data_IF_142569706554
#
_entry.id   IF_142569706554
#
_cell.length_a   1.000
_cell.length_b   1.000
_cell.length_c   1.000
_cell.angle_alpha   90.00
_cell.angle_beta   90.00
_cell.angle_gamma   90.00
#
_symmetry.space_group_name_H-M   'P 1'
#
loop_
_entity.id
_entity.type
_entity.pdbx_description
1 polymer ?
#
# COMPACT_ATOMS: atom_id res chain seq x y z
N UNK A 1 13.45 -20.13 -6.42
CA UNK A 1 12.60 -18.77 -7.40
C UNK A 1 12.83 -17.73 -7.90
N UNK A 2 12.67 -17.69 -9.26
CA UNK A 2 12.78 -15.97 -10.00
C UNK A 2 12.60 -15.03 -9.28
N UNK A 3 13.10 -14.32 -8.52
CA UNK A 3 12.53 -12.88 -7.56
C UNK A 3 11.68 -12.04 -8.79
N UNK A 4 12.87 -11.57 -9.87
CA UNK A 4 12.69 -10.71 -10.83
C UNK A 4 11.53 -11.42 -11.77
N UNK A 5 11.55 -12.53 -12.09
CA UNK A 5 9.93 -12.99 -12.45
C UNK A 5 9.08 -12.42 -11.82
N UNK A 6 8.72 -13.33 -10.48
CA UNK A 6 7.84 -12.81 -9.65
C UNK A 6 7.20 -11.61 -9.73
N UNK A 7 8.27 -10.68 -9.31
CA UNK A 7 8.32 -9.12 -9.37
C UNK A 7 7.83 -8.33 -10.80
N UNK A 8 8.03 -8.77 -11.99
CA UNK A 8 7.55 -8.86 -13.14
C UNK A 8 5.89 -8.76 -13.21
N UNK A 9 5.76 -10.15 -12.67
CA UNK A 9 4.46 -10.75 -12.89
C UNK A 9 3.60 -9.76 -12.37
N UNK A 10 3.99 -9.72 -10.99
CA UNK A 10 3.20 -8.83 -9.97
C UNK A 10 2.90 -7.71 -10.45
N UNK A 11 3.74 -7.01 -11.24
CA UNK A 11 3.81 -5.77 -11.43
C UNK A 11 2.58 -5.89 -12.70
N UNK A 12 2.97 -6.84 -13.94
CA UNK A 12 1.42 -7.00 -15.25
C UNK A 12 0.41 -7.18 -14.50
N UNK A 13 0.24 -8.08 -13.69
CA UNK A 13 -0.88 -8.66 -12.44
C UNK A 13 -1.52 -6.84 -12.13
N UNK A 14 -1.07 -6.38 -12.00
CA UNK A 14 -1.55 -5.22 -10.98
C UNK A 14 -2.19 -4.47 -12.44
N UNK A 15 -1.01 -4.19 -13.14
CA UNK A 15 -1.60 -3.28 -14.38
C UNK A 15 -2.77 -3.75 -14.97
N UNK A 16 -3.17 -4.91 -15.16
CA UNK A 16 -4.13 -5.46 -15.67
C UNK A 16 -5.22 -5.74 -14.46
N UNK A 17 -4.65 -4.92 -13.47
CA UNK A 17 -6.02 -5.33 -12.51
C UNK A 17 -6.34 -6.11 -11.96
N UNK A 18 -5.37 -7.34 -12.16
CA UNK A 18 -5.83 -8.87 -11.35
C UNK A 18 -5.27 -8.25 -9.99
N UNK A 19 -5.61 -7.66 -9.36
CA UNK A 19 -4.77 -7.41 -8.00
C UNK A 19 -4.70 -8.48 -6.64
N UNK A 20 -5.78 -9.81 -6.79
CA UNK A 20 -5.49 -10.70 -5.96
C UNK A 20 -4.09 -11.62 -6.68
N UNK A 21 -4.24 -11.79 -8.26
CA UNK A 21 -2.87 -12.35 -8.43
C UNK A 21 -1.79 -11.74 -8.46
N UNK A 22 -1.48 -10.28 -8.79
CA UNK A 22 -0.46 -9.20 -8.24
C UNK A 22 0.33 -9.72 -6.48
N UNK A 23 -0.74 -9.49 -5.75
CA UNK A 23 -0.49 -9.88 -3.95
C UNK A 23 0.13 -10.92 -3.90
N UNK A 24 -0.35 -12.34 -4.94
CA UNK A 24 0.00 -13.37 -4.74
C UNK A 24 1.73 -13.50 -4.95
N UNK A 25 1.73 -12.77 -6.55
CA UNK A 25 3.42 -12.92 -6.70
C UNK A 25 4.10 -11.93 -5.95
N UNK A 26 3.80 -10.95 -5.60
CA UNK A 26 4.46 -9.86 -4.00
C UNK A 26 4.70 -10.73 -2.90
N UNK A 27 3.66 -11.34 -2.45
CA UNK A 27 3.94 -12.35 -1.52
C UNK A 27 5.10 -13.23 -1.70
N UNK A 28 5.53 -14.00 -2.77
CA UNK A 28 6.53 -14.91 -2.63
C UNK A 28 7.87 -14.04 -3.05
N UNK A 29 7.65 -12.75 -3.08
CA UNK A 29 8.43 -12.23 -3.50
C UNK A 29 9.40 -11.45 -2.17
N UNK A 30 8.26 -11.67 -0.94
CA UNK A 30 8.41 -11.07 0.50
C UNK A 30 8.72 -12.19 1.26
N UNK A 31 8.42 -13.15 0.59
CA UNK A 31 8.84 -14.47 1.10
C UNK A 31 10.40 -14.91 1.36
N UNK A 32 10.96 -14.31 0.36
CA UNK A 32 12.56 -14.24 -0.35
C UNK A 32 13.32 -12.97 0.18
N UNK A 33 13.13 -11.67 0.42
CA UNK A 33 13.76 -10.64 0.37
C UNK A 33 13.45 -10.31 1.49
N UNK A 34 12.15 -10.48 2.47
CA UNK A 34 11.84 -10.05 3.83
C UNK A 34 11.27 -9.17 3.45
N UNK A 35 11.19 -7.50 3.65
CA UNK A 35 10.54 -6.61 4.15
C UNK A 35 10.98 -5.34 2.90
N UNK A 36 11.04 -6.04 1.98
CA UNK A 36 11.09 -4.70 0.39
C UNK A 36 10.28 -3.96 0.69
N UNK A 37 10.65 -2.27 0.88
CA UNK A 37 9.40 -1.61 0.88
C UNK A 37 8.78 -1.29 -0.78
N UNK A 38 9.24 -1.31 -1.38
CA UNK A 38 8.56 -1.00 -2.71
C UNK A 38 7.61 -2.17 -3.00
N UNK A 39 8.14 -3.72 -2.60
CA UNK A 39 7.25 -4.63 -2.91
C UNK A 39 6.22 -4.68 -1.93
N UNK A 40 6.55 -4.37 -0.61
CA UNK A 40 4.99 -4.05 0.57
C UNK A 40 4.63 -3.59 -0.04
N UNK A 41 4.81 -2.19 -0.68
CA UNK A 41 3.88 -0.74 -1.51
C UNK A 41 2.89 -1.46 -2.25
N UNK A 42 3.43 -2.42 -3.44
CA UNK A 42 2.63 -3.11 -3.93
C UNK A 42 1.89 -3.94 -4.20
N UNK A 43 2.07 -4.16 -3.09
CA UNK A 43 1.00 -5.82 -1.99
C UNK A 43 0.06 -4.95 -1.65
N UNK A 44 0.22 -3.88 -0.58
CA UNK A 44 -0.41 -2.72 0.31
C UNK A 44 -1.56 -2.27 -1.00
N UNK A 45 -1.34 -2.36 -2.39
CA UNK A 45 -2.16 -1.04 -3.25
C UNK A 45 -2.58 -2.66 -3.67
N UNK A 46 -2.50 -3.60 -3.92
CA UNK A 46 -3.25 -4.88 -4.60
C UNK A 46 -4.12 -5.30 -3.12
N UNK A 47 -3.44 -5.36 -1.98
CA UNK A 47 -4.74 -5.69 -0.89
C UNK A 47 -5.66 -4.72 -0.96
N UNK A 48 -5.57 -3.38 -1.25
CA UNK A 48 -6.51 -2.46 -0.72
C UNK A 48 -7.50 -2.50 -1.88
N UNK A 49 -7.15 -2.62 -3.56
CA UNK A 49 -8.00 -2.46 -4.49
C UNK A 49 -8.72 -3.74 -4.54
N UNK A 50 -8.20 -4.77 -3.90
CA UNK A 50 -9.02 -6.38 -3.68
C UNK A 50 -9.80 -6.21 -3.04
N UNK A 51 -9.88 -4.90 -2.03
CA UNK A 51 -10.88 -5.59 -0.60
C UNK A 51 -10.20 -6.34 -0.01
N UNK A 52 -8.91 -6.35 0.72
CA UNK A 52 -8.42 -7.41 1.50
C UNK A 52 -7.29 -6.16 2.41
N UNK A 53 -8.85 -5.15 3.03
CA UNK A 53 -8.60 -4.18 3.65
C UNK A 53 -7.11 -3.95 5.09
N UNK A 54 -7.31 -5.55 5.80
CA UNK A 54 -6.72 -5.57 7.40
C UNK A 54 -5.26 -5.87 6.73
N UNK A 55 -4.72 -6.49 5.36
CA UNK A 55 -3.74 -6.78 4.74
C UNK A 55 -2.95 -5.72 4.40
N UNK A 56 -3.86 -4.62 3.46
CA UNK A 56 -3.43 -3.59 3.33
C UNK A 56 -2.88 -2.36 4.15
N UNK A 57 -3.55 -2.49 5.43
CA UNK A 57 -3.23 -1.95 6.53
C UNK A 57 -2.13 -2.73 7.04
N UNK A 58 -1.57 -3.58 7.02
CA UNK A 58 -0.66 -4.57 8.25
C UNK A 58 0.95 -3.68 7.19
N UNK A 59 0.48 -4.35 6.03
CA UNK A 59 1.75 -3.73 4.80
C UNK A 59 2.15 -2.31 5.01
N UNK A 60 0.85 -1.18 4.77
CA UNK A 60 1.39 -0.09 5.27
C UNK A 60 1.71 0.43 6.50
N UNK A 61 1.36 -0.11 7.84
CA UNK A 61 2.19 0.00 8.95
C UNK A 61 3.76 -0.48 9.19
N UNK A 62 3.82 -1.71 8.32
CA UNK A 62 5.31 -2.50 8.41
C UNK A 62 6.19 -1.36 7.32
N UNK A 63 5.69 -0.59 6.42
CA UNK A 63 6.41 0.70 5.87
C UNK A 63 6.75 1.63 6.79
N UNK A 64 5.46 1.84 7.49
CA UNK A 64 5.81 3.05 8.28
C UNK A 64 6.77 2.77 9.92
N UNK A 65 6.49 1.69 10.16
CA UNK A 65 7.71 1.58 11.13
C UNK A 65 9.01 1.92 10.87
N UNK A 66 8.97 1.57 9.26
CA UNK A 66 10.56 2.04 8.66
C UNK A 66 10.77 3.55 8.32
N UNK A 67 9.69 3.61 7.84
CA UNK A 67 9.47 4.74 7.10
C UNK A 67 8.56 6.03 7.54
N UNK A 68 8.62 6.30 8.89
CA UNK A 68 7.63 7.47 9.30
C UNK A 68 6.68 8.36 8.78
N UNK A 69 7.36 8.76 7.18
CA UNK A 69 7.55 9.77 6.41
C UNK A 69 6.61 9.22 5.38
N UNK A 70 6.78 7.97 4.74
CA UNK A 70 6.21 7.63 3.59
C UNK A 70 4.97 8.03 3.14
N UNK A 71 4.58 9.44 2.13
CA UNK A 71 3.16 9.87 2.42
C UNK A 71 2.55 8.78 1.57
N UNK A 72 3.09 7.99 0.59
CA UNK A 72 2.17 7.02 0.03
C UNK A 72 1.48 5.82 1.11
N UNK A 73 2.09 5.66 1.82
CA UNK A 73 2.06 4.46 3.04
C UNK A 73 0.78 5.46 3.84
N UNK A 74 0.87 6.37 3.87
CA UNK A 74 0.03 7.07 5.22
C UNK A 74 -1.28 7.40 4.34
N UNK A 75 -1.01 7.55 3.50
CA UNK A 75 -2.84 7.88 2.21
C UNK A 75 -2.87 6.36 2.20
N UNK A 76 -2.58 5.29 1.92
CA UNK A 76 -3.41 4.35 1.58
C UNK A 76 -3.64 3.20 2.90
N UNK A 77 -3.09 3.82 4.10
CA UNK A 77 -3.50 3.36 5.25
C UNK A 77 -5.06 3.92 5.77
N UNK A 78 -4.93 5.48 5.89
CA UNK A 78 -5.93 6.67 5.94
C UNK A 78 -7.29 5.97 5.13
N UNK A 79 -6.65 5.61 4.23
CA UNK A 79 -7.73 4.90 3.22
C UNK A 79 -8.40 3.65 3.65
N UNK A 80 -7.39 2.98 4.09
CA UNK A 80 -8.09 1.36 3.95
C UNK A 80 -8.66 1.73 5.60
N UNK A 81 -8.29 2.43 6.60
CA UNK A 81 -8.87 2.48 7.85
C UNK A 81 -10.50 2.99 7.49
N UNK A 82 -10.45 4.18 6.68
CA UNK A 82 -11.87 4.98 6.40
C UNK A 82 -12.86 3.62 5.87
N UNK A 83 -12.67 2.92 4.72
CA UNK A 83 -12.97 1.64 4.20
C UNK A 83 -13.49 0.68 5.07
N UNK A 84 -12.60 0.74 6.54
CA UNK A 84 -13.22 -0.52 7.54
C UNK A 84 -13.83 0.13 8.93
N UNK A 85 -14.04 1.58 8.09
CA UNK A 85 -15.12 2.56 9.21
C UNK A 85 -14.22 2.94 10.64
N UNK A 86 -13.35 2.56 10.86
CA UNK A 86 -12.59 3.11 11.66
C UNK A 86 -11.98 4.66 11.79
N UNK A 87 -12.92 5.56 11.68
CA UNK A 87 -12.69 6.71 11.40
C UNK A 87 -11.93 7.67 12.40
N UNK A 88 -11.93 7.58 13.72
CA UNK A 88 -11.04 7.53 14.46
C UNK A 88 -9.71 7.95 14.65
N UNK A 89 -9.24 6.41 14.12
CA UNK A 89 -8.13 5.93 13.98
C UNK A 89 -7.32 6.45 12.41
N UNK A 90 -8.27 6.82 11.43
CA UNK A 90 -8.02 7.72 10.06
C UNK A 90 -7.50 8.71 10.19
N UNK A 91 -8.68 9.52 11.59
CA UNK A 91 -8.13 11.18 11.13
C UNK A 91 -7.02 11.39 12.34
N UNK A 92 -6.20 10.37 13.06
CA UNK A 92 -5.18 10.42 13.78
C UNK A 92 -3.92 10.63 12.58
N UNK A 93 -3.78 9.38 10.96
CA UNK A 93 -2.99 9.34 10.53
C UNK A 93 -2.96 10.35 9.73
N UNK A 94 -4.29 10.83 9.25
CA UNK A 94 -4.43 12.02 8.60
C UNK A 94 -4.08 13.57 8.98
N UNK A 95 -4.13 13.43 10.13
CA UNK A 95 -3.08 14.44 10.90
C UNK A 95 -1.29 14.39 10.63
N UNK A 96 -1.21 13.45 10.89
CA UNK A 96 0.54 13.09 10.69
C UNK A 96 0.88 13.60 8.88
N UNK A 97 -0.31 12.54 8.23
CA UNK A 97 0.02 12.85 6.58
C UNK A 97 -0.18 14.55 5.92
N UNK A 98 -0.84 15.68 6.77
CA UNK A 98 -1.21 16.62 6.57
C UNK A 98 0.23 17.13 7.00
N UNK A 99 0.51 16.89 8.44
CA UNK A 99 2.34 17.30 8.39
C UNK A 99 3.25 16.96 7.93
N UNK A 100 3.02 16.19 7.19
CA UNK A 100 4.49 15.71 6.08
C UNK A 100 4.60 16.27 5.13
N UNK A 101 2.84 16.24 4.48
CA UNK A 101 2.74 16.51 2.86
C UNK A 101 2.62 18.29 2.47
N UNK A 102 2.20 19.10 3.64
CA UNK A 102 1.98 20.30 3.69
C UNK A 102 0.59 20.48 3.24
N UNK A 103 -0.14 19.56 1.97
CA UNK A 103 -1.06 19.76 1.44
C UNK A 103 -2.34 18.94 1.81
N UNK A 104 -3.03 19.36 3.03
CA UNK A 104 -4.36 18.49 3.13
C UNK A 104 -5.59 18.24 2.81
N UNK A 105 -5.33 18.48 1.65
CA UNK A 105 -6.82 18.92 0.51
C UNK A 105 -6.90 17.60 -0.53
N UNK A 106 -5.48 17.68 -1.30
CA UNK A 106 -5.49 17.87 -2.93
C UNK A 106 -4.57 16.17 -3.32
N UNK A 107 -4.73 15.06 -2.12
CA UNK A 107 -4.48 14.25 -2.53
C UNK A 107 -5.46 12.75 -3.09
N UNK A 108 -6.21 13.54 -3.00
CA UNK A 108 -7.96 12.92 -3.46
C UNK A 108 -8.04 12.48 -4.85
N UNK A 109 -6.35 13.21 -5.88
CA UNK A 109 -6.64 13.16 -6.75
C UNK A 109 -5.40 12.44 -7.86
N UNK A 110 -4.45 12.29 -7.53
CA UNK A 110 -3.01 11.26 -7.87
C UNK A 110 -3.28 10.25 -7.63
N UNK A 111 -4.74 9.31 -8.81
CA UNK A 111 -4.60 8.03 -9.53
C UNK A 111 -3.16 7.60 -10.39
N UNK A 112 -1.59 7.81 -9.90
CA UNK A 112 -0.89 7.65 -10.62
C UNK A 112 -0.71 6.16 -11.20
N UNK A 113 -1.88 5.54 -12.24
CA UNK A 113 -1.71 4.83 -12.92
C UNK A 113 -0.96 5.19 -13.89
N UNK A 114 0.36 4.98 -13.63
CA UNK A 114 1.54 5.30 -14.56
C UNK A 114 2.62 3.95 -14.74
#
# INVERSE_FOLDING_TARGET
>A
MDLNLQYRLGKAAFERRNYRGAARYFSAVLDEVGHDTNVLEYRARSYYHSAALTKAEADCRTILERTPTEEYALLLLVRSLERQQRHDEALEYRRVLAAYSGRAGDIAGHEVFG
#
